data_IF_495861705248
#
_entry.id   IF_495861705248
#
_cell.length_a   1.000
_cell.length_b   1.000
_cell.length_c   1.000
_cell.angle_alpha   90.00
_cell.angle_beta   90.00
_cell.angle_gamma   90.00
#
_symmetry.space_group_name_H-M   'P 1'
#
loop_
_entity.id
_entity.type
_entity.pdbx_description
1 polymer ?
#
# COMPACT_ATOMS: atom_id res chain seq x y z
N UNK A 1 -11.34 -3.35 -12.34
CA UNK A 1 -11.66 -1.92 -13.61
C UNK A 1 -10.04 -1.33 -12.55
N UNK A 2 -9.01 -1.38 -13.74
CA UNK A 2 -7.75 -0.66 -13.10
C UNK A 2 -8.11 1.00 -13.82
N UNK A 3 -6.98 1.27 -12.47
CA UNK A 3 -7.36 2.33 -12.35
C UNK A 3 -5.47 3.03 -12.55
N UNK A 4 -5.08 4.14 -12.69
CA UNK A 4 -3.72 4.71 -12.61
C UNK A 4 -2.83 3.96 -13.30
N UNK A 5 -2.76 2.67 -14.03
CA UNK A 5 -1.93 2.08 -15.13
C UNK A 5 -2.64 1.89 -16.28
N UNK A 6 -1.53 1.35 -16.47
CA UNK A 6 -1.74 0.84 -18.41
C UNK A 6 -2.37 -0.45 -18.30
N UNK A 7 -3.36 -0.96 -19.31
CA UNK A 7 -3.26 -2.30 -19.34
C UNK A 7 -2.27 -3.34 -20.14
N UNK A 8 -1.86 -4.46 -20.19
CA UNK A 8 -1.01 -5.37 -21.01
C UNK A 8 0.42 -4.85 -20.79
N UNK A 9 0.51 -4.00 -19.94
CA UNK A 9 2.22 -3.09 -19.70
C UNK A 9 2.76 -3.54 -18.26
N UNK A 10 3.95 -4.13 -18.93
CA UNK A 10 4.98 -3.78 -17.78
C UNK A 10 5.31 -2.84 -16.66
N UNK A 11 5.27 -3.20 -15.71
CA UNK A 11 4.97 -2.16 -14.55
C UNK A 11 5.98 -3.03 -13.52
N UNK A 12 6.70 -1.14 -13.03
CA UNK A 12 7.30 -2.03 -11.84
C UNK A 12 6.69 -0.99 -10.75
N UNK A 13 6.14 -1.73 -9.49
CA UNK A 13 4.97 -0.79 -8.56
C UNK A 13 5.64 -0.11 -7.63
N UNK A 14 6.80 -0.25 -7.44
CA UNK A 14 7.53 0.98 -6.28
C UNK A 14 8.00 2.18 -7.17
N UNK A 15 7.36 2.14 -8.63
CA UNK A 15 7.85 3.64 -9.22
C UNK A 15 6.36 4.38 -9.45
N UNK A 16 5.24 3.59 -9.05
CA UNK A 16 3.98 4.09 -9.29
C UNK A 16 3.65 5.53 -8.17
N UNK A 17 4.35 5.46 -7.30
CA UNK A 17 4.30 6.47 -6.13
C UNK A 17 5.42 7.47 -5.77
N UNK A 18 5.71 8.26 -5.55
CA UNK A 18 6.41 8.54 -5.01
C UNK A 18 6.26 9.60 -3.60
N UNK A 19 7.63 10.14 -2.91
CA UNK A 19 7.70 10.12 -1.57
C UNK A 19 7.38 11.97 -1.52
N UNK A 20 6.52 12.01 -0.84
CA UNK A 20 6.18 13.90 -0.28
C UNK A 20 6.59 13.82 1.30
N UNK A 21 7.45 15.17 1.20
CA UNK A 21 7.55 15.46 2.69
C UNK A 21 6.32 16.11 3.49
N UNK A 22 6.73 14.63 4.31
CA UNK A 22 5.59 15.05 5.73
C UNK A 22 4.12 14.61 5.22
N UNK A 23 4.34 13.58 4.41
CA UNK A 23 2.80 12.75 3.79
C UNK A 23 2.70 11.69 3.43
N UNK A 24 1.58 11.20 3.47
CA UNK A 24 1.27 9.86 2.87
C UNK A 24 0.53 10.01 1.25
N UNK A 25 1.11 9.73 0.59
CA UNK A 25 0.70 9.38 -0.75
C UNK A 25 0.11 7.88 -1.19
N UNK A 26 -1.00 8.38 -1.59
CA UNK A 26 -2.04 6.96 -2.36
C UNK A 26 -2.37 7.00 -3.65
N UNK A 27 -2.60 5.45 -4.30
CA UNK A 27 -2.74 5.58 -6.06
C UNK A 27 -3.56 4.52 -6.07
N UNK A 28 -4.68 4.43 -6.17
CA UNK A 28 -5.69 3.41 -6.64
C UNK A 28 -5.34 2.49 -7.73
N UNK A 29 -5.24 1.45 -7.48
CA UNK A 29 -4.85 0.71 -8.59
C UNK A 29 -6.21 -0.22 -9.37
N UNK A 30 -6.71 -1.05 -8.50
CA UNK A 30 -7.89 -1.72 -9.48
C UNK A 30 -8.95 -1.55 -8.19
N UNK A 31 -10.32 -1.11 -8.56
CA UNK A 31 -11.16 -0.80 -7.86
C UNK A 31 -12.88 -1.40 -8.29
N UNK A 32 -13.10 -2.43 -7.63
CA UNK A 32 -14.48 -3.18 -8.12
C UNK A 32 -15.01 -3.64 -6.77
N UNK A 33 -16.34 -4.52 -6.86
CA UNK A 33 -17.00 -4.49 -5.92
C UNK A 33 -16.28 -5.96 -5.24
N UNK A 34 -15.62 -6.60 -5.89
CA UNK A 34 -14.84 -7.21 -5.58
C UNK A 34 -13.45 -7.61 -4.67
N UNK A 35 -12.74 -6.65 -5.20
CA UNK A 35 -10.98 -6.21 -4.99
C UNK A 35 -10.72 -4.97 -5.40
N UNK A 36 -9.92 -4.25 -4.17
CA UNK A 36 -9.51 -2.76 -4.43
C UNK A 36 -7.98 -3.26 -4.32
N UNK A 37 -7.25 -2.23 -4.73
CA UNK A 37 -5.81 -2.73 -4.93
C UNK A 37 -5.46 -1.48 -4.84
N UNK A 38 -4.32 -0.74 -3.75
CA UNK A 38 -4.18 0.85 -3.25
C UNK A 38 -2.34 0.53 -3.18
N UNK A 39 -1.42 1.30 -3.60
CA UNK A 39 -0.08 1.62 -3.67
C UNK A 39 -0.04 2.90 -2.81
N UNK A 40 0.68 2.66 -1.66
CA UNK A 40 0.70 3.89 -0.60
C UNK A 40 2.30 4.39 -0.38
N UNK A 41 2.61 5.08 -0.43
CA UNK A 41 4.40 6.12 -0.06
C UNK A 41 4.33 6.40 0.97
N UNK A 42 4.78 6.43 2.23
CA UNK A 42 5.72 6.85 3.47
C UNK A 42 6.16 7.89 3.77
N UNK A 43 6.34 9.15 4.15
CA UNK A 43 7.14 10.31 4.34
C UNK A 43 7.51 9.03 5.82
N UNK A 44 9.51 9.11 6.20
CA UNK A 44 9.56 8.58 7.62
C UNK A 44 8.52 9.50 8.52
N UNK A 45 8.44 8.56 9.44
CA UNK A 45 7.57 8.88 10.80
C UNK A 45 5.67 9.02 10.30
N UNK A 46 5.62 8.77 9.08
CA UNK A 46 4.06 8.99 8.85
C UNK A 46 3.39 8.09 8.80
N UNK A 47 2.30 7.98 9.42
CA UNK A 47 1.04 6.83 9.38
C UNK A 47 -0.39 6.87 9.15
N UNK A 48 -0.82 6.37 8.92
CA UNK A 48 -2.24 6.50 8.99
C UNK A 48 -2.94 5.71 10.04
N UNK A 49 -4.03 6.16 10.18
CA UNK A 49 -4.95 5.91 11.60
C UNK A 49 -5.62 4.24 11.06
N UNK A 50 -6.12 3.77 12.36
CA UNK A 50 -6.60 2.19 11.89
C UNK A 50 -7.38 2.51 11.16
N UNK A 51 -7.65 1.13 10.20
CA UNK A 51 -8.05 1.07 9.25
C UNK A 51 -8.91 -0.36 8.90
N UNK A 52 -9.92 -0.56 8.94
CA UNK A 52 -11.14 -1.54 8.91
C UNK A 52 -11.14 -2.31 7.69
N UNK A 53 -11.26 -3.63 7.28
CA UNK A 53 -12.12 -3.86 5.84
C UNK A 53 -13.16 -4.65 6.66
N UNK A 54 -14.10 -4.58 5.69
CA UNK A 54 -15.22 -6.00 5.96
C UNK A 54 -14.80 -7.35 5.31
N UNK A 55 -13.30 -7.44 4.48
CA UNK A 55 -12.89 -8.47 4.24
C UNK A 55 -11.78 -8.91 4.18
N UNK A 56 -10.92 -9.78 4.11
CA UNK A 56 -9.67 -10.15 4.08
C UNK A 56 -8.46 -8.88 3.52
N UNK A 57 -7.55 -8.60 3.91
CA UNK A 57 -6.70 -7.61 3.33
C UNK A 57 -5.64 -8.13 2.96
N UNK A 58 -4.66 -7.67 2.68
CA UNK A 58 -2.82 -8.22 2.45
C UNK A 58 -1.89 -7.42 1.99
N UNK A 59 -0.98 -6.86 2.77
CA UNK A 59 -0.27 -5.78 2.71
C UNK A 59 1.22 -6.73 2.11
N UNK A 60 1.40 -5.77 1.06
CA UNK A 60 3.04 -6.21 0.43
C UNK A 60 4.18 -4.80 0.72
N UNK A 61 5.13 -5.08 1.37
CA UNK A 61 6.02 -4.17 1.10
C UNK A 61 6.99 -4.24 -0.22
N UNK A 62 7.20 -3.00 -0.60
CA UNK A 62 8.07 -2.80 -2.17
C UNK A 62 9.38 -2.22 -2.05
N UNK A 63 9.29 -1.38 -0.62
CA UNK A 63 10.58 -0.82 -0.67
C UNK A 63 10.44 -0.56 0.85
N UNK A 64 11.93 -0.37 1.80
CA UNK A 64 12.29 0.24 2.88
C UNK A 64 11.25 -0.98 4.30
N UNK A 65 11.07 0.07 5.15
CA UNK A 65 10.21 -1.12 6.31
C UNK A 65 9.13 -0.48 7.06
N UNK A 66 8.38 -1.23 7.42
CA UNK A 66 7.20 -0.67 7.64
C UNK A 66 6.74 -1.08 9.13
N UNK A 67 5.96 -0.74 10.33
CA UNK A 67 5.87 -1.17 11.35
C UNK A 67 3.98 -1.32 11.03
N UNK A 68 3.39 -2.20 11.48
CA UNK A 68 2.12 -2.69 11.16
C UNK A 68 1.56 -3.58 12.18
N UNK A 69 0.78 -2.68 12.93
CA UNK A 69 -0.42 -3.34 14.12
C UNK A 69 -1.62 -3.76 13.67
N UNK A 70 -1.92 -5.33 14.04
CA UNK A 70 -2.87 -6.26 13.38
C UNK A 70 -3.37 -6.98 14.77
N UNK A 71 -4.97 -6.78 14.62
CA UNK A 71 -4.98 -7.58 16.11
C UNK A 71 -4.40 -7.81 17.15
N UNK A 72 -4.06 -5.89 17.73
CA UNK A 72 -3.19 -6.15 18.95
C UNK A 72 -2.03 -6.25 18.89
N UNK A 73 -1.41 -7.08 17.96
CA UNK A 73 0.33 -7.27 17.97
C UNK A 73 0.62 -6.55 16.14
N UNK A 74 2.15 -6.06 17.02
CA UNK A 74 2.55 -5.61 15.95
C UNK A 74 3.26 -6.06 15.08
N UNK A 75 3.60 -6.01 13.88
CA UNK A 75 4.39 -6.52 12.80
C UNK A 75 5.47 -5.65 12.32
N UNK A 76 7.07 -5.85 11.59
CA UNK A 76 7.87 -5.24 11.23
C UNK A 76 7.86 -5.56 9.75
N UNK A 77 7.69 -5.24 9.14
CA UNK A 77 7.87 -5.90 7.09
C UNK A 77 8.40 -5.45 6.68
N UNK A 78 9.78 -5.59 6.18
CA UNK A 78 11.05 -5.50 5.10
C UNK A 78 10.14 -5.89 3.82
N UNK A 79 10.79 -4.64 2.46
CA UNK A 79 10.85 -5.42 1.02
C UNK A 79 10.96 -6.51 1.10
N UNK A 80 9.70 -6.87 0.13
CA UNK A 80 9.76 -8.17 0.05
C UNK A 80 8.44 -9.33 1.02
N UNK A 81 8.04 -8.47 1.95
CA UNK A 81 7.37 -9.07 3.24
C UNK A 81 6.06 -9.10 2.91
N UNK A 82 5.55 -9.51 3.14
CA UNK A 82 3.98 -9.50 3.03
C UNK A 82 2.61 -9.61 4.32
#
# INVERSE_FOLDING_TARGET
MYKNIAKETKLCLADLVDYSVGQVVSKTLVQNELVSMTIFSFDKGEEISKHESSGDAMVTVLEGTGRFTVGGEVYILEKGDA
#
